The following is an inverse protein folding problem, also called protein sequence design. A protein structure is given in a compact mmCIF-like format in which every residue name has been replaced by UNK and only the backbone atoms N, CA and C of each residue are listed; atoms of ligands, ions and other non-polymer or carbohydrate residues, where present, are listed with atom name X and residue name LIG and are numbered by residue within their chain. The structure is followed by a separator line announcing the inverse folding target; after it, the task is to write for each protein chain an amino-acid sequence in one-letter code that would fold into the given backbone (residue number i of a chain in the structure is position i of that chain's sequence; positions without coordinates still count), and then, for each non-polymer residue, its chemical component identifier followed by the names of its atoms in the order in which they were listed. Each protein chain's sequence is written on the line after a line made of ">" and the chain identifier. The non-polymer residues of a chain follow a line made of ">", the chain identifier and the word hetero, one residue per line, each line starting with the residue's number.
data_IF_810353635615
#
_entry.id   IF_810353635615
#
_cell.length_a   1.000
_cell.length_b   1.000
_cell.length_c   1.000
_cell.angle_alpha   90.00
_cell.angle_beta   90.00
_cell.angle_gamma   90.00
#
_symmetry.space_group_name_H-M   'P 1'
#
loop_
_entity.id
_entity.type
_entity.pdbx_description
1 polymer ?
#
# COMPACT_ATOMS: atom_id res chain seq x y z
N UNK A 1 -11.44 -47.27 -38.90
CA UNK A 1 -12.30 -46.35 -39.38
C UNK A 1 -11.20 -45.69 -39.33
N UNK A 2 -11.12 -44.79 -40.66
CA UNK A 2 -10.24 -44.17 -41.05
C UNK A 2 -10.98 -42.61 -41.50
N UNK A 3 -10.29 -41.59 -40.38
CA UNK A 3 -10.63 -40.31 -40.80
C UNK A 3 -9.22 -39.60 -40.71
N UNK A 4 -8.40 -38.76 -41.76
CA UNK A 4 -8.16 -37.79 -41.51
C UNK A 4 -7.93 -36.71 -42.40
N UNK A 5 -8.76 -36.23 -41.63
CA UNK A 5 -9.32 -34.52 -43.25
C UNK A 5 -9.08 -33.19 -42.04
N UNK A 6 -8.35 -32.57 -42.03
CA UNK A 6 -8.75 -31.38 -42.49
C UNK A 6 -7.20 -30.47 -42.61
N UNK A 7 -6.76 -30.02 -44.13
CA UNK A 7 -5.30 -29.31 -44.70
C UNK A 7 -4.70 -28.05 -43.46
N UNK A 8 -3.67 -27.78 -43.67
CA UNK A 8 -3.23 -26.55 -43.25
C UNK A 8 -3.13 -25.78 -44.62
N UNK A 9 -3.62 -24.47 -44.18
CA UNK A 9 -3.50 -22.88 -45.06
C UNK A 9 -3.14 -22.13 -44.17
N UNK A 10 -1.87 -21.58 -44.87
CA UNK A 10 -1.30 -20.23 -44.44
C UNK A 10 -2.42 -18.77 -44.60
N UNK A 11 -1.62 -18.13 -43.29
CA UNK A 11 -1.89 -16.44 -44.06
C UNK A 11 -0.61 -16.10 -43.26
N UNK A 12 0.36 -15.71 -44.04
CA UNK A 12 1.23 -14.23 -43.51
C UNK A 12 1.03 -13.66 -43.82
N UNK A 13 0.37 -12.24 -43.48
CA UNK A 13 0.54 -10.80 -43.20
C UNK A 13 1.17 -9.91 -42.58
N UNK A 14 2.22 -9.63 -43.12
CA UNK A 14 3.04 -8.14 -42.29
C UNK A 14 2.71 -7.22 -42.28
N UNK A 15 2.60 -5.86 -41.49
CA UNK A 15 2.33 -4.78 -41.23
C UNK A 15 2.52 -3.54 -42.03
N UNK A 16 1.58 -2.96 -42.38
CA UNK A 16 1.86 -1.58 -42.84
C UNK A 16 0.63 -0.49 -43.06
N UNK A 17 0.19 0.90 -42.16
CA UNK A 17 0.06 2.06 -42.36
C UNK A 17 0.75 2.58 -41.89
N UNK A 18 1.30 4.21 -42.28
CA UNK A 18 1.70 4.85 -41.89
C UNK A 18 0.89 6.05 -41.79
N UNK A 19 0.88 6.75 -40.55
CA UNK A 19 0.84 8.00 -40.30
C UNK A 19 1.85 8.84 -39.31
N UNK A 20 2.42 10.17 -39.91
CA UNK A 20 3.49 10.84 -39.09
C UNK A 20 2.41 11.70 -38.33
N UNK A 21 2.92 12.57 -36.91
CA UNK A 21 2.20 13.48 -36.53
C UNK A 21 1.84 14.65 -36.84
N UNK A 22 0.91 15.00 -36.89
CA UNK A 22 0.22 16.74 -37.14
C UNK A 22 0.73 17.23 -35.83
N UNK A 23 1.77 17.84 -36.13
CA UNK A 23 2.44 19.26 -35.12
C UNK A 23 0.92 20.32 -35.51
N UNK A 24 0.65 21.23 -34.11
CA UNK A 24 -0.44 22.23 -34.70
C UNK A 24 -0.34 22.86 -33.33
N UNK A 25 1.05 23.51 -33.11
CA UNK A 25 1.28 24.62 -32.09
C UNK A 25 0.41 25.66 -32.60
N UNK A 26 -0.61 26.33 -30.91
CA UNK A 26 -1.33 27.26 -30.81
C UNK A 26 -1.03 27.96 -29.57
N UNK A 27 0.46 28.61 -29.51
CA UNK A 27 0.78 29.33 -28.58
C UNK A 27 -0.44 30.67 -28.13
N UNK A 28 -0.94 30.79 -26.93
CA UNK A 28 -1.54 31.84 -26.74
C UNK A 28 -1.82 31.72 -24.91
N UNK A 29 -1.18 32.88 -24.38
CA UNK A 29 -1.78 33.55 -23.16
C UNK A 29 -1.99 32.61 -21.42
N UNK A 30 -0.57 33.76 -20.80
CA UNK A 30 -0.76 34.29 -19.36
C UNK A 30 0.27 33.42 -18.67
N UNK A 31 1.22 33.72 -18.67
CA UNK A 31 2.39 33.60 -17.14
C UNK A 31 1.30 35.06 -16.31
N UNK A 32 1.21 34.17 -15.24
CA UNK A 32 0.88 34.41 -13.93
C UNK A 32 2.06 33.92 -13.17
N UNK A 33 3.15 34.58 -12.46
CA UNK A 33 3.84 34.53 -11.87
C UNK A 33 3.16 35.08 -10.63
N UNK A 34 2.12 33.61 -10.06
CA UNK A 34 2.40 33.58 -8.30
C UNK A 34 3.41 33.01 -7.80
N UNK A 35 4.63 33.54 -7.27
CA UNK A 35 5.71 32.73 -6.83
C UNK A 35 4.83 32.61 -5.47
N UNK A 36 4.63 31.15 -5.68
CA UNK A 36 4.22 30.63 -4.50
C UNK A 36 5.75 29.22 -4.45
N UNK A 37 6.50 29.79 -3.91
CA UNK A 37 7.96 28.81 -3.59
C UNK A 37 7.78 27.57 -3.10
N UNK A 38 8.02 26.50 -3.78
CA UNK A 38 8.33 25.21 -3.25
C UNK A 38 8.64 25.07 -1.47
N UNK A 39 7.37 25.34 -0.33
CA UNK A 39 7.47 24.55 0.80
C UNK A 39 7.61 23.35 0.42
N UNK A 40 8.54 22.35 0.28
CA UNK A 40 8.16 20.89 0.40
C UNK A 40 9.12 20.51 -0.85
N UNK A 41 10.55 20.73 -0.40
CA UNK A 41 11.86 20.16 -1.43
C UNK A 41 11.77 18.63 -0.14
N UNK A 42 10.84 17.85 -0.43
CA UNK A 42 11.20 16.55 0.08
C UNK A 42 12.15 15.96 -0.58
N UNK A 43 13.64 16.18 0.15
CA UNK A 43 14.79 15.63 0.65
C UNK A 43 14.08 13.76 0.49
N UNK A 44 15.02 13.14 -0.53
CA UNK A 44 14.58 11.78 -0.65
C UNK A 44 14.18 11.02 0.50
N UNK A 45 13.24 10.34 0.94
CA UNK A 45 12.60 9.81 2.13
C UNK A 45 14.07 8.58 2.64
N UNK A 46 14.34 9.55 3.60
CA UNK A 46 15.98 8.28 3.74
C UNK A 46 15.55 8.30 5.50
N UNK A 47 14.47 8.35 5.85
CA UNK A 47 14.18 7.83 7.25
C UNK A 47 12.73 6.92 7.45
N UNK A 48 13.13 6.10 8.45
CA UNK A 48 11.74 5.09 8.85
C UNK A 48 10.50 6.06 8.78
N UNK A 49 10.47 7.32 9.48
CA UNK A 49 9.17 8.05 9.11
C UNK A 49 9.03 8.65 8.85
N UNK A 50 9.53 8.88 7.15
CA UNK A 50 9.31 9.03 5.86
C UNK A 50 8.47 8.12 5.33
N UNK A 51 8.95 7.14 5.46
CA UNK A 51 7.87 5.96 4.80
C UNK A 51 6.73 5.64 5.95
N UNK A 52 6.72 5.46 7.41
CA UNK A 52 5.60 5.29 8.05
C UNK A 52 4.29 5.94 7.39
N UNK A 53 5.06 7.89 7.33
CA UNK A 53 3.67 8.47 7.12
C UNK A 53 3.86 7.87 5.50
N UNK A 54 4.30 8.02 4.66
CA UNK A 54 3.87 7.63 3.17
C UNK A 54 2.66 6.38 3.26
N UNK A 55 3.27 5.49 4.18
CA UNK A 55 2.11 4.18 4.09
C UNK A 55 1.05 4.43 4.81
N UNK A 56 0.92 5.65 5.84
CA UNK A 56 -0.32 5.90 6.49
C UNK A 56 -1.00 6.65 5.32
N UNK A 57 -0.18 7.57 4.60
CA UNK A 57 -1.15 7.99 3.64
C UNK A 57 -1.69 6.93 2.33
N UNK A 58 -0.90 6.38 1.91
CA UNK A 58 -1.90 4.84 1.38
C UNK A 58 -2.71 4.33 1.80
N UNK A 59 -2.57 3.98 3.48
CA UNK A 59 -4.04 3.02 3.77
C UNK A 59 -5.02 4.55 3.66
N UNK A 60 -4.89 5.48 3.91
CA UNK A 60 -6.06 5.82 4.11
C UNK A 60 -6.78 6.51 3.03
N UNK A 61 -6.07 6.56 1.67
CA UNK A 61 -6.35 6.58 0.31
C UNK A 61 -7.20 5.65 -0.13
N UNK A 62 -6.34 4.07 0.07
CA UNK A 62 -7.01 3.19 -0.20
C UNK A 62 -8.66 2.56 0.65
N UNK A 63 -9.15 3.79 1.74
CA UNK A 63 -10.18 3.51 2.42
C UNK A 63 -11.25 3.55 1.38
N UNK A 64 -12.09 2.32 1.24
CA UNK A 64 -12.62 1.30 2.43
C UNK A 64 -11.81 0.01 2.61
N UNK A 65 -10.94 -0.21 1.16
CA UNK A 65 -10.25 -1.06 0.51
C UNK A 65 -8.94 -1.80 1.61
N UNK A 66 -8.70 -2.78 2.18
CA UNK A 66 -7.44 -3.14 2.91
C UNK A 66 -6.21 -2.75 1.59
N UNK A 67 -5.42 -2.50 2.34
CA UNK A 67 -3.52 -2.48 1.96
C UNK A 67 -2.84 -3.64 2.04
N UNK A 68 -2.53 -4.08 1.22
CA UNK A 68 -1.93 -5.33 1.37
C UNK A 68 -0.68 -5.14 2.11
N UNK A 69 -0.07 -5.54 2.52
CA UNK A 69 2.01 -5.52 3.10
C UNK A 69 2.68 -5.82 2.17
N UNK A 70 2.64 -6.37 0.74
CA UNK A 70 3.21 -7.44 0.16
C UNK A 70 2.91 -5.88 -1.33
N UNK A 71 2.63 -4.89 -1.24
CA UNK A 71 2.06 -3.90 -1.93
C UNK A 71 2.84 -2.56 -0.95
N UNK A 72 2.76 -2.80 -0.03
CA UNK A 72 3.85 -1.83 0.76
C UNK A 72 4.91 -2.02 0.61
N UNK A 73 5.65 -3.34 0.76
CA UNK A 73 6.75 -3.41 0.77
C UNK A 73 7.24 -3.56 -0.74
N UNK A 74 6.65 -3.57 -1.81
CA UNK A 74 7.04 -3.49 -3.19
C UNK A 74 6.99 -2.55 -3.19
N UNK A 75 6.04 -1.36 -3.09
CA UNK A 75 6.18 0.04 -3.90
C UNK A 75 7.40 0.94 -2.40
N UNK A 76 7.41 0.60 -1.49
CA UNK A 76 8.16 1.38 -0.38
C UNK A 76 9.42 0.49 -1.01
N UNK A 77 10.31 -0.46 -1.78
CA UNK A 77 11.15 -0.52 -2.20
C UNK A 77 11.35 -0.23 -3.62
N UNK A 78 10.94 0.20 -4.27
CA UNK A 78 10.39 1.33 -5.65
C UNK A 78 10.17 2.34 -5.58
N UNK A 79 9.73 3.06 -4.21
CA UNK A 79 10.01 4.73 -3.53
C UNK A 79 10.95 4.80 -3.49
N UNK A 80 11.61 4.16 -2.21
CA UNK A 80 12.26 4.84 -1.82
C UNK A 80 13.92 3.65 -1.50
N UNK A 81 13.81 3.03 -2.03
CA UNK A 81 14.93 1.73 -1.96
C UNK A 81 14.95 0.20 -1.51
N UNK A 82 15.78 -0.63 -1.67
CA UNK A 82 15.79 -1.83 -1.32
C UNK A 82 15.47 -2.22 0.60
N UNK A 83 16.14 -1.39 0.87
CA UNK A 83 16.77 -1.51 2.22
C UNK A 83 15.15 -1.37 3.05
N UNK A 84 14.31 -0.80 3.04
CA UNK A 84 12.90 -0.79 3.09
C UNK A 84 12.53 -1.82 3.11
N UNK A 85 12.45 -2.55 2.06
CA UNK A 85 11.99 -4.00 2.59
C UNK A 85 12.87 -4.94 2.91
N UNK A 86 12.59 -5.97 4.04
CA UNK A 86 13.14 -7.42 4.94
C UNK A 86 12.56 -8.56 4.95
N UNK A 87 13.30 -9.25 4.86
CA UNK A 87 12.45 -10.72 5.33
C UNK A 87 12.04 -10.78 6.62
N UNK A 88 10.99 -11.24 7.16
CA UNK A 88 10.78 -11.53 8.34
C UNK A 88 11.45 -12.80 9.22
N UNK A 89 11.29 -12.97 9.95
CA UNK A 89 11.54 -14.48 11.02
C UNK A 89 10.99 -15.77 10.01
N UNK A 90 10.19 -15.44 9.09
CA UNK A 90 9.37 -16.74 8.53
C UNK A 90 9.58 -16.61 7.21
N UNK A 91 10.32 -15.71 6.41
CA UNK A 91 11.24 -15.39 5.15
C UNK A 91 9.94 -15.24 4.48
N UNK A 92 9.23 -13.89 4.82
CA UNK A 92 7.75 -12.92 3.84
C UNK A 92 8.21 -11.82 4.37
N UNK A 93 8.07 -11.74 2.94
CA UNK A 93 8.22 -9.75 3.06
C UNK A 93 7.73 -8.60 3.71
N UNK A 94 8.34 -8.19 4.83
CA UNK A 94 7.79 -7.50 5.28
C UNK A 94 8.82 -5.88 5.46
N UNK A 95 7.80 -4.74 5.39
CA UNK A 95 9.05 -3.29 5.59
C UNK A 95 9.85 -3.36 6.71
N UNK A 96 10.72 -2.59 7.01
CA UNK A 96 12.03 -2.77 7.89
C UNK A 96 11.25 -2.60 9.51
N UNK A 97 11.77 -2.96 10.57
CA UNK A 97 10.79 -2.84 12.29
C UNK A 97 10.94 -1.85 12.01
N UNK A 98 12.09 -0.70 12.12
CA UNK A 98 12.07 0.92 12.41
C UNK A 98 10.68 1.23 11.74
N UNK A 99 10.20 1.27 10.00
CA UNK A 99 9.05 1.40 9.68
C UNK A 99 8.14 1.50 10.66
N UNK A 100 8.42 0.18 10.92
CA UNK A 100 6.88 -0.41 11.85
C UNK A 100 6.54 0.17 12.82
N UNK A 101 8.04 0.54 13.47
CA UNK A 101 7.97 1.18 14.98
C UNK A 101 7.15 2.36 14.53
N UNK A 102 7.91 3.29 13.80
CA UNK A 102 7.47 5.06 13.53
C UNK A 102 6.06 4.68 13.22
N UNK A 103 5.50 3.72 12.28
CA UNK A 103 4.23 3.51 12.15
C UNK A 103 3.27 3.48 13.17
N UNK A 104 3.84 2.57 14.27
CA UNK A 104 2.99 2.32 14.86
C UNK A 104 3.04 3.45 16.27
N UNK A 105 4.25 4.84 16.27
CA UNK A 105 4.15 5.84 16.76
C UNK A 105 2.39 6.63 16.56
N UNK A 106 2.80 6.62 14.77
CA UNK A 106 1.85 8.17 13.90
C UNK A 106 0.50 7.10 13.42
N UNK A 107 0.40 6.06 13.73
CA UNK A 107 -0.81 5.34 13.09
C UNK A 107 -2.12 5.89 13.81
N UNK A 108 -3.44 6.41 13.10
CA UNK A 108 -4.43 6.44 13.83
C UNK A 108 -4.62 5.22 14.75
N UNK A 109 -5.77 5.10 15.27
CA UNK A 109 -6.51 4.05 16.28
C UNK A 109 -7.32 3.10 15.48
N UNK A 110 -8.07 3.88 14.58
CA UNK A 110 -8.60 3.52 13.51
C UNK A 110 -8.27 2.33 12.78
N UNK A 111 -6.62 2.81 12.28
CA UNK A 111 -6.25 1.85 11.61
C UNK A 111 -5.77 0.66 11.81
N UNK A 112 -6.06 -0.82 11.33
CA UNK A 112 -5.86 -2.20 12.06
C UNK A 112 -5.28 -2.93 11.06
N UNK A 113 -4.22 -3.28 11.90
CA UNK A 113 -3.65 -4.45 11.14
C UNK A 113 -4.88 -5.93 10.93
N UNK A 114 -5.03 -6.53 9.88
CA UNK A 114 -5.34 -7.90 9.75
C UNK A 114 -4.49 -8.87 9.67
N UNK A 115 -4.18 -9.92 10.09
CA UNK A 115 -3.38 -10.57 10.79
C UNK A 115 -3.60 -12.08 9.40
N UNK A 116 -4.82 -12.05 9.01
CA UNK A 116 -5.45 -13.10 7.97
C UNK A 116 -5.26 -12.44 6.90
N UNK A 117 -5.46 -11.36 6.43
CA UNK A 117 -5.60 -10.65 5.01
C UNK A 117 -3.99 -10.27 4.67
N UNK A 118 -3.28 -10.16 6.08
CA UNK A 118 -1.65 -9.45 5.98
C UNK A 118 -1.70 -7.89 5.37
N UNK A 119 -2.94 -7.31 5.59
CA UNK A 119 -3.37 -6.00 4.96
C UNK A 119 -3.83 -5.01 6.10
N UNK A 120 -3.11 -3.79 5.72
CA UNK A 120 -4.01 -2.52 7.12
C UNK A 120 -5.27 -2.53 6.47
N UNK A 121 -6.18 -1.59 7.27
CA UNK A 121 -7.60 -1.29 6.73
C UNK A 121 -7.91 -0.06 7.65
N UNK A 122 -8.62 0.87 7.80
CA UNK A 122 -9.41 1.53 8.02
C UNK A 122 -10.41 1.04 8.80
N UNK A 123 -10.88 1.12 9.75
CA UNK A 123 -12.19 0.86 10.98
C UNK A 123 -12.86 2.03 11.07
N UNK A 124 -14.54 2.10 10.40
CA UNK A 124 -15.22 2.63 10.71
C UNK A 124 -16.06 2.59 11.85
N UNK A 125 -16.15 3.88 12.23
CA UNK A 125 -16.47 3.98 14.05
C UNK A 125 -17.68 3.09 14.75
N UNK A 126 -18.48 2.50 13.79
CA UNK A 126 -19.23 1.64 14.14
C UNK A 126 -18.45 0.14 14.64
N UNK A 127 -17.33 0.36 13.50
CA UNK A 127 -16.42 -0.91 13.54
C UNK A 127 -15.51 -1.24 14.87
N UNK A 128 -15.09 0.34 15.22
CA UNK A 128 -14.45 0.43 16.19
C UNK A 128 -14.86 0.61 17.02
N UNK A 129 -16.34 1.09 17.86
CA UNK A 129 -17.14 0.93 18.88
C UNK A 129 -16.94 -0.99 19.29
N UNK A 130 -17.26 -1.82 18.07
CA UNK A 130 -17.29 -3.36 18.13
C UNK A 130 -16.35 -3.80 19.17
N UNK A 131 -14.92 -3.57 18.14
CA UNK A 131 -13.75 -3.37 18.73
C UNK A 131 -13.33 -2.85 20.38
N UNK A 132 -13.18 -1.74 20.07
CA UNK A 132 -13.63 -1.57 22.26
C UNK A 132 -13.86 -2.22 23.07
N UNK A 133 -15.27 -2.80 22.70
CA UNK A 133 -15.99 -3.67 23.77
C UNK A 133 -15.24 -5.24 23.86
N UNK A 134 -14.96 -5.70 22.33
CA UNK A 134 -14.06 -6.96 22.38
C UNK A 134 -12.74 -6.69 23.32
N UNK A 135 -12.38 -5.64 23.32
CA UNK A 135 -10.90 -5.51 23.81
C UNK A 135 -10.99 -5.49 25.51
N UNK A 136 -11.90 -4.73 25.61
CA UNK A 136 -12.60 -4.36 27.06
C UNK A 136 -12.79 -5.97 27.60
N UNK A 137 -13.62 -6.78 27.24
CA UNK A 137 -14.37 -8.39 27.29
C UNK A 137 -12.65 -8.87 27.80
N UNK A 138 -11.70 -8.47 26.93
CA UNK A 138 -10.68 -9.46 26.41
C UNK A 138 -9.60 -9.39 27.52
N UNK A 139 -9.72 -7.76 27.95
CA UNK A 139 -8.91 -7.12 29.51
C UNK A 139 -9.60 -7.70 30.56
N UNK A 140 -10.50 -7.49 30.60
CA UNK A 140 -11.63 -8.39 31.87
C UNK A 140 -11.13 -10.10 31.66
N UNK A 141 -11.22 -10.54 30.81
CA UNK A 141 -11.01 -12.10 30.64
C UNK A 141 -9.47 -11.79 30.98
N UNK A 142 -8.59 -11.67 31.02
CA UNK A 142 -6.94 -12.10 31.35
C UNK A 142 -6.87 -11.37 33.22
N UNK A 143 -7.34 -10.16 33.13
CA UNK A 143 -7.48 -9.61 34.61
C UNK A 143 -8.04 -11.14 35.20
N UNK A 144 -8.99 -12.08 35.78
CA UNK A 144 -9.43 -12.51 35.99
C UNK A 144 -8.61 -14.15 35.90
N UNK A 145 -7.97 -14.06 34.94
CA UNK A 145 -7.45 -15.33 34.32
C UNK A 145 -6.19 -15.04 35.97
N UNK A 146 -5.31 -13.90 35.74
CA UNK A 146 -4.33 -13.48 36.58
C UNK A 146 -4.99 -13.48 38.01
N UNK A 147 -5.68 -13.28 38.10
CA UNK A 147 -6.45 -13.48 39.92
C UNK A 147 -6.69 -14.45 40.13
N UNK A 148 -6.65 -15.68 39.27
CA UNK A 148 -6.88 -17.08 39.53
C UNK A 148 -5.81 -17.65 39.90
N UNK A 149 -4.90 -17.38 39.47
CA UNK A 149 -3.15 -18.06 39.56
C UNK A 149 -2.28 -17.29 40.51
N UNK A 150 -3.13 -16.56 41.14
CA UNK A 150 -2.23 -15.40 41.99
C UNK A 150 -2.34 -15.86 43.58
N UNK A 151 -4.10 -16.43 43.92
CA UNK A 151 -4.50 -16.90 45.07
C UNK A 151 -4.81 -18.70 45.34
#
# INVERSE_FOLDING_TARGET
>A
MSTPEHSPAEQPSVPEESALPEDSAVADGSAVADGSAAEGGAAAPNSATDVAEWLLGRILDADPRPFPQANAVRIARELFGEDWGVLNVHNVPSLHPDVLEAFARIKAENVRWNTRAKAWWVADEERMRAFRVADEKKARKAAAKSAREEG
#
